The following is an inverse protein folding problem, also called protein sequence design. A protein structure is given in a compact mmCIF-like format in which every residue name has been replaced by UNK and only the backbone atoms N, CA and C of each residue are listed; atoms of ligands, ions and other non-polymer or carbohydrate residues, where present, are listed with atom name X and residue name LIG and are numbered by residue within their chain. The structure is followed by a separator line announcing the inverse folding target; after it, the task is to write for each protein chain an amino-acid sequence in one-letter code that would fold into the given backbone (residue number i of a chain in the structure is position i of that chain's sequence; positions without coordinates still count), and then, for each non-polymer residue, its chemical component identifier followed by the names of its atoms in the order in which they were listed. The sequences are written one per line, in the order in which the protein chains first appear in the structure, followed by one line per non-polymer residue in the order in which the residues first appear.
data_IF_956688744595
#
_entry.id   IF_956688744595
#
_cell.length_a   1.000
_cell.length_b   1.000
_cell.length_c   1.000
_cell.angle_alpha   90.00
_cell.angle_beta   90.00
_cell.angle_gamma   90.00
#
_symmetry.space_group_name_H-M   'P 1'
#
loop_
_entity.id
_entity.type
_entity.pdbx_description
1 polymer ?
#
# COMPACT_ATOMS: atom_id res chain seq x y z
N UNK A 1 -12.41 -5.78 -19.36
CA UNK A 1 -10.97 -5.38 -19.68
C UNK A 1 -9.45 -6.15 -19.21
N UNK A 2 -8.55 -5.79 -20.04
CA UNK A 2 -6.89 -6.48 -20.14
C UNK A 2 -6.38 -5.91 -19.52
N UNK A 3 -6.51 -4.58 -18.72
CA UNK A 3 -5.91 -3.87 -17.38
C UNK A 3 -5.30 -4.67 -16.57
N UNK A 4 -4.11 -5.01 -15.93
CA UNK A 4 -3.45 -5.39 -14.79
C UNK A 4 -4.16 -4.26 -13.22
N UNK A 5 -4.30 -4.92 -12.58
CA UNK A 5 -4.96 -4.02 -11.49
C UNK A 5 -4.45 -4.71 -10.26
N UNK A 6 -3.67 -4.20 -9.24
CA UNK A 6 -3.36 -4.67 -7.67
C UNK A 6 -5.08 -5.12 -7.09
N UNK A 7 -6.01 -4.40 -7.37
CA UNK A 7 -7.39 -4.64 -7.14
C UNK A 7 -7.79 -6.28 -7.43
N UNK A 8 -7.79 -7.05 -5.67
CA UNK A 8 -7.97 -8.69 -5.82
C UNK A 8 -9.49 -8.93 -6.37
N UNK A 9 -10.27 -8.01 -6.13
CA UNK A 9 -12.33 -7.99 -6.86
C UNK A 9 -11.79 -8.38 -8.28
N UNK A 10 -11.21 -7.08 -9.11
CA UNK A 10 -11.08 -7.17 -11.05
C UNK A 10 -10.82 -8.62 -11.20
N UNK A 11 -9.65 -9.26 -10.76
CA UNK A 11 -9.43 -10.59 -11.07
C UNK A 11 -10.53 -11.48 -10.84
N UNK A 12 -10.97 -11.58 -10.25
CA UNK A 12 -12.43 -12.51 -9.89
C UNK A 12 -13.44 -11.93 -10.87
N UNK A 13 -13.50 -10.82 -11.41
CA UNK A 13 -14.58 -10.67 -12.36
C UNK A 13 -13.66 -10.87 -13.87
N UNK A 14 -12.57 -10.74 -13.83
CA UNK A 14 -12.10 -11.43 -14.88
C UNK A 14 -12.05 -12.64 -15.08
N UNK A 15 -11.97 -13.49 -13.67
CA UNK A 15 -12.26 -15.27 -14.12
C UNK A 15 -13.40 -15.70 -14.46
N UNK A 16 -14.75 -14.62 -14.09
CA UNK A 16 -15.75 -15.19 -14.63
C UNK A 16 -16.49 -14.46 -15.47
N UNK A 17 -15.36 -13.69 -16.09
CA UNK A 17 -16.19 -12.75 -17.55
C UNK A 17 -16.80 -11.51 -17.18
N UNK A 18 -17.31 -11.02 -16.15
CA UNK A 18 -18.35 -9.86 -16.25
C UNK A 18 -16.96 -8.50 -15.82
N UNK A 19 -17.80 -7.73 -16.43
CA UNK A 19 -17.29 -6.17 -16.02
C UNK A 19 -18.18 -4.87 -15.95
N UNK A 20 -18.24 -4.65 -14.54
CA UNK A 20 -19.09 -4.07 -13.71
C UNK A 20 -18.73 -2.59 -14.41
N UNK A 21 -19.45 -1.57 -14.18
CA UNK A 21 -18.99 -0.34 -14.00
C UNK A 21 -18.58 -0.20 -12.75
N UNK A 22 -16.77 0.75 -13.22
CA UNK A 22 -15.97 0.88 -11.90
C UNK A 22 -16.07 2.13 -11.66
N UNK A 23 -16.53 2.95 -10.43
CA UNK A 23 -16.34 4.11 -9.77
C UNK A 23 -15.74 4.17 -9.04
N UNK A 24 -14.47 5.04 -9.75
CA UNK A 24 -13.05 5.73 -8.99
C UNK A 24 -13.30 6.67 -7.94
N UNK A 25 -12.90 6.47 -6.51
CA UNK A 25 -12.66 7.50 -5.53
C UNK A 25 -11.59 7.57 -5.50
N UNK A 26 -11.06 9.22 -5.67
CA UNK A 26 -9.66 9.61 -4.37
C UNK A 26 -9.68 10.13 -3.55
N UNK A 27 -10.59 10.42 -2.81
CA UNK A 27 -10.27 11.04 -1.61
C UNK A 27 -11.30 9.90 -0.59
N UNK A 28 -11.07 9.93 0.90
CA UNK A 28 -12.08 8.96 1.74
C UNK A 28 -12.67 10.68 2.56
N UNK A 29 -14.05 10.17 3.17
CA UNK A 29 -14.68 11.21 4.03
C UNK A 29 -14.20 11.27 5.34
N UNK A 30 -13.46 12.05 6.13
CA UNK A 30 -12.74 11.71 7.37
C UNK A 30 -13.93 12.58 8.57
N UNK A 31 -14.01 12.38 9.67
CA UNK A 31 -14.79 13.07 10.64
C UNK A 31 -13.91 12.70 11.56
N UNK A 32 -13.40 14.45 12.69
CA UNK A 32 -12.73 13.89 13.95
C UNK A 32 -13.98 13.97 14.89
N UNK A 33 -13.62 13.69 15.77
CA UNK A 33 -14.50 13.32 17.36
C UNK A 33 -14.54 15.00 17.40
N UNK A 34 -14.34 16.06 16.77
CA UNK A 34 -14.80 17.76 17.30
C UNK A 34 -15.40 17.84 16.28
N UNK A 35 -16.00 17.34 15.67
CA UNK A 35 -17.18 17.42 13.75
C UNK A 35 -16.64 17.96 13.47
N UNK A 36 -15.08 18.24 13.12
CA UNK A 36 -14.60 18.58 12.03
C UNK A 36 -14.82 17.53 10.54
N UNK A 37 -14.76 18.13 9.09
CA UNK A 37 -15.10 17.04 8.22
C UNK A 37 -14.12 17.51 7.09
N UNK A 38 -13.00 16.95 6.45
CA UNK A 38 -11.93 16.45 5.82
C UNK A 38 -12.40 15.65 4.66
N UNK A 39 -11.94 15.67 3.34
CA UNK A 39 -11.63 14.83 2.28
C UNK A 39 -10.35 14.41 2.13
N UNK A 40 -9.57 13.16 2.94
CA UNK A 40 -8.36 12.48 2.72
C UNK A 40 -8.25 12.12 1.51
N UNK A 41 -7.30 12.16 0.89
CA UNK A 41 -6.66 11.06 -0.20
C UNK A 41 -5.88 10.40 0.66
N UNK A 42 -5.75 8.85 -0.02
CA UNK A 42 -4.48 8.00 -0.11
C UNK A 42 -3.39 8.11 -0.51
N UNK A 43 -2.48 8.68 0.62
CA UNK A 43 -0.92 8.65 0.22
C UNK A 43 -0.07 9.41 0.64
N UNK A 44 1.15 9.39 1.14
CA UNK A 44 1.97 10.22 1.94
C UNK A 44 2.03 11.38 1.23
N UNK A 45 2.34 11.83 0.70
CA UNK A 45 2.43 13.07 -0.18
C UNK A 45 1.06 14.21 0.55
N UNK A 46 -0.36 14.27 0.42
CA UNK A 46 -1.35 14.72 0.71
C UNK A 46 -1.74 14.77 2.05
N UNK A 47 -0.97 13.72 3.25
CA UNK A 47 -1.34 13.60 4.30
C UNK A 47 -0.37 14.56 5.04
N UNK A 48 0.75 15.11 4.66
CA UNK A 48 1.26 16.55 5.37
C UNK A 48 0.35 17.38 5.40
N UNK A 49 -0.61 17.59 4.51
CA UNK A 49 -1.23 18.98 4.56
C UNK A 49 -2.68 18.61 5.83
N UNK A 50 -2.93 17.53 5.98
CA UNK A 50 -3.58 17.22 6.96
C UNK A 50 -3.15 17.35 8.44
N UNK A 51 -1.42 16.88 7.86
CA UNK A 51 -1.10 16.91 9.43
C UNK A 51 -0.92 18.09 10.10
N UNK A 52 -0.44 19.29 9.18
CA UNK A 52 -0.36 20.69 8.83
C UNK A 52 -1.97 21.32 9.92
N UNK A 53 -3.08 20.30 9.48
CA UNK A 53 -4.13 21.32 9.88
C UNK A 53 -4.63 20.76 11.03
N UNK A 54 -4.66 19.58 11.03
CA UNK A 54 -4.81 18.50 12.30
C UNK A 54 -4.52 17.68 13.34
N UNK A 55 -2.90 17.57 13.26
CA UNK A 55 -1.59 17.24 13.47
C UNK A 55 -1.23 17.82 15.12
N UNK A 56 -1.15 19.09 14.94
CA UNK A 56 -0.55 19.53 16.30
C UNK A 56 1.01 20.07 16.03
N UNK A 57 1.61 20.86 17.12
CA UNK A 57 2.63 20.91 16.75
C UNK A 57 3.69 19.79 16.86
N UNK A 58 4.63 19.74 15.48
CA UNK A 58 5.70 18.45 15.46
C UNK A 58 5.21 17.32 14.74
N UNK A 59 3.99 17.41 14.16
CA UNK A 59 3.21 16.25 13.81
C UNK A 59 3.64 16.03 12.31
N UNK A 60 4.12 16.47 11.79
CA UNK A 60 4.35 16.70 10.16
C UNK A 60 6.19 16.08 10.49
N UNK A 61 6.60 16.90 10.79
CA UNK A 61 8.26 16.19 11.03
C UNK A 61 8.45 14.50 12.18
N UNK A 62 7.18 14.40 12.49
CA UNK A 62 7.51 13.24 13.16
C UNK A 62 6.84 12.08 12.81
N UNK A 63 5.81 12.33 11.52
CA UNK A 63 5.56 11.48 10.26
C UNK A 63 6.68 11.38 9.43
N UNK A 64 6.93 12.34 8.92
CA UNK A 64 8.50 12.21 7.81
C UNK A 64 9.84 11.49 8.59
N UNK A 65 9.88 11.54 9.75
CA UNK A 65 10.36 10.54 10.77
C UNK A 65 9.87 8.96 10.42
N UNK A 66 9.32 8.94 10.69
CA UNK A 66 8.54 7.96 10.52
C UNK A 66 8.38 6.83 9.27
N UNK A 67 7.87 7.81 8.30
CA UNK A 67 7.68 7.30 7.00
C UNK A 67 9.29 7.22 6.23
N UNK A 68 10.45 8.05 6.61
CA UNK A 68 11.80 7.85 6.15
C UNK A 68 12.42 6.43 6.77
N UNK A 69 12.10 5.71 8.61
CA UNK A 69 12.68 4.55 9.15
C UNK A 69 11.76 3.47 8.61
N UNK A 70 10.22 3.87 7.69
CA UNK A 70 9.76 2.40 6.84
C UNK A 70 9.73 2.25 5.87
N UNK A 71 10.87 3.17 5.12
CA UNK A 71 10.58 2.97 3.65
C UNK A 71 11.22 1.52 3.59
N UNK A 72 12.72 1.00 3.86
CA UNK A 72 12.84 -0.64 3.83
C UNK A 72 11.48 -1.55 4.05
N UNK A 73 10.99 -1.23 4.78
CA UNK A 73 9.70 -2.23 4.89
C UNK A 73 8.89 -2.20 3.84
N UNK A 74 8.28 -0.81 3.78
CA UNK A 74 7.66 -0.66 2.35
C UNK A 74 8.17 -1.10 1.59
N UNK A 75 9.38 -0.97 0.97
CA UNK A 75 10.09 -1.31 -0.45
C UNK A 75 10.25 -2.82 -0.33
N UNK A 76 10.15 -3.49 1.12
CA UNK A 76 10.61 -5.45 1.19
C UNK A 76 8.78 -5.87 0.75
N UNK A 77 8.10 -4.98 1.60
CA UNK A 77 6.65 -5.73 0.85
C UNK A 77 5.70 -5.30 -0.16
N UNK A 78 6.47 -4.46 -0.92
CA UNK A 78 6.23 -4.46 -2.49
C UNK A 78 6.79 -5.22 -3.08
N UNK A 79 8.01 -5.68 -3.32
CA UNK A 79 9.04 -6.32 -3.08
C UNK A 79 8.22 -8.07 -3.66
N UNK A 80 7.97 -8.03 -2.62
CA UNK A 80 7.37 -9.26 -1.49
C UNK A 80 5.99 -9.74 -2.74
N UNK A 81 5.46 -10.30 -3.90
CA UNK A 81 4.44 -10.72 -4.24
C UNK A 81 3.59 -11.04 -2.94
N UNK A 82 1.94 -11.10 -2.77
CA UNK A 82 1.08 -11.75 -1.83
C UNK A 82 1.39 -13.09 -1.91
N UNK A 83 1.60 -13.85 -2.92
CA UNK A 83 1.59 -14.86 -3.48
C UNK A 83 3.43 -15.70 -2.99
N UNK A 84 3.90 -15.15 -2.38
CA UNK A 84 5.25 -15.47 -1.41
C UNK A 84 4.80 -15.62 -0.12
N UNK A 85 3.81 -15.19 0.53
CA UNK A 85 3.15 -15.32 1.51
C UNK A 85 2.52 -16.88 1.27
N UNK A 86 2.52 -17.54 1.78
CA UNK A 86 2.33 -19.39 1.72
C UNK A 86 3.13 -20.05 2.98
N UNK A 87 2.43 -20.38 3.69
CA UNK A 87 3.53 -21.24 5.21
C UNK A 87 3.73 -22.50 4.85
N UNK A 88 3.55 -23.41 2.82
CA UNK A 88 3.78 -24.21 3.07
C UNK A 88 5.70 -24.15 2.17
N UNK A 89 6.13 -25.31 1.54
CA UNK A 89 7.47 -25.93 1.66
C UNK A 89 7.09 -25.24 -0.17
N UNK A 90 6.07 -25.08 -0.84
CA UNK A 90 6.37 -24.51 -2.15
C UNK A 90 5.99 -23.00 -2.04
N UNK A 91 6.48 -22.14 -0.98
CA UNK A 91 6.55 -20.69 -0.39
C UNK A 91 8.35 -20.95 -1.45
N UNK A 92 9.01 -21.57 -1.34
CA UNK A 92 10.52 -21.69 -1.62
C UNK A 92 10.78 -22.06 -3.34
N UNK A 93 9.93 -22.54 -3.43
CA UNK A 93 9.37 -23.07 -5.09
C UNK A 93 8.97 -21.70 -6.14
N UNK A 94 8.09 -21.04 -4.94
CA UNK A 94 7.74 -20.04 -5.77
C UNK A 94 8.74 -18.27 -5.56
N UNK A 95 9.44 -17.86 -3.89
CA UNK A 95 10.71 -17.19 -4.08
C UNK A 95 11.62 -17.49 -4.80
N UNK A 96 12.28 -18.46 -5.66
CA UNK A 96 12.95 -19.08 -6.47
C UNK A 96 12.98 -18.47 -8.21
N UNK A 97 11.61 -18.34 -8.06
CA UNK A 97 11.41 -17.70 -9.72
C UNK A 97 11.41 -16.15 -9.55
N UNK A 98 11.62 -15.47 -8.59
CA UNK A 98 11.85 -13.78 -8.21
C UNK A 98 13.68 -13.79 -7.67
N UNK A 99 14.82 -14.48 -8.36
CA UNK A 99 15.85 -14.06 -7.55
C UNK A 99 16.36 -13.20 -6.91
N UNK A 100 16.04 -12.09 -7.80
CA UNK A 100 16.66 -10.70 -7.86
C UNK A 100 15.67 -9.99 -6.92
N UNK A 101 14.12 -9.96 -6.53
CA UNK A 101 13.66 -9.31 -5.41
C UNK A 101 13.86 -10.08 -4.35
N UNK A 102 14.06 -10.96 -4.37
CA UNK A 102 14.25 -12.42 -2.92
C UNK A 102 15.94 -11.57 -2.36
N UNK A 103 16.92 -11.32 -3.10
CA UNK A 103 18.50 -10.86 -3.37
C UNK A 103 18.07 -9.06 -2.32
N UNK A 104 16.98 -8.39 -3.03
CA UNK A 104 16.73 -6.92 -3.25
C UNK A 104 16.61 -6.82 -1.73
N UNK A 105 15.09 -7.81 -1.24
CA UNK A 105 14.70 -7.64 0.58
C UNK A 105 15.84 -7.93 1.27
N UNK A 106 16.53 -9.18 1.01
CA UNK A 106 17.70 -9.51 1.62
C UNK A 106 18.50 -8.62 2.41
N UNK A 107 19.16 -7.75 1.35
CA UNK A 107 20.03 -6.84 1.07
C UNK A 107 19.22 -5.49 2.24
N UNK A 108 18.11 -5.17 2.11
CA UNK A 108 17.71 -4.00 2.65
C UNK A 108 16.95 -4.83 4.30
N UNK A 109 17.36 -5.80 4.73
CA UNK A 109 17.33 -6.16 5.99
C UNK A 109 18.14 -5.90 6.74
N UNK A 110 19.31 -5.99 6.92
CA UNK A 110 20.70 -5.77 7.21
C UNK A 110 21.13 -4.18 7.69
#
# INVERSE_FOLDING_TARGET
STDKSPNPLKGIFQIIGEEPEWITYDRWGTVLPSGAKFAAKIGPEEFGDVLAEHGGPGAQEEFAAIMERMKPLSNAAQALTSLALREDAGAIVTLLRYPRELLDTLSQGQ
#
